data_IF_520558831207
#
_entry.id   IF_520558831207
#
_cell.length_a   1.000
_cell.length_b   1.000
_cell.length_c   1.000
_cell.angle_alpha   90.00
_cell.angle_beta   90.00
_cell.angle_gamma   90.00
#
_symmetry.space_group_name_H-M   'P 1'
#
loop_
_entity.id
_entity.type
_entity.pdbx_description
1 polymer ?
#
# COMPACT_ATOMS: atom_id res chain seq x y z
N UNK A 1 9.34 -30.81 -16.07
CA UNK A 1 8.76 -29.79 -15.70
C UNK A 1 7.83 -30.43 -14.66
N UNK A 2 8.56 -29.35 -13.53
CA UNK A 2 8.69 -29.63 -12.12
C UNK A 2 6.62 -28.77 -12.00
N UNK A 3 5.81 -29.10 -11.23
CA UNK A 3 4.38 -28.38 -11.24
C UNK A 3 4.49 -27.62 -10.32
N UNK A 4 4.53 -25.83 -10.30
CA UNK A 4 4.57 -25.02 -9.95
C UNK A 4 3.04 -24.93 -9.13
N UNK A 5 2.31 -25.85 -9.73
CA UNK A 5 0.86 -25.74 -8.97
C UNK A 5 0.50 -25.78 -7.41
N UNK A 6 1.52 -26.60 -6.58
CA UNK A 6 1.34 -26.68 -5.32
C UNK A 6 1.53 -25.16 -4.22
N UNK A 7 2.86 -24.95 -5.46
CA UNK A 7 3.31 -23.27 -4.46
C UNK A 7 2.03 -22.53 -4.99
N UNK A 8 1.44 -21.97 -5.49
CA UNK A 8 0.87 -21.14 -6.49
C UNK A 8 -0.82 -21.52 -5.25
N UNK A 9 -1.06 -22.64 -5.03
CA UNK A 9 -2.20 -22.81 -3.95
C UNK A 9 -1.81 -22.37 -2.82
N UNK A 10 -0.51 -22.74 -2.24
CA UNK A 10 -0.33 -22.51 -0.92
C UNK A 10 0.06 -21.27 -0.62
N UNK A 11 0.47 -20.14 -1.66
CA UNK A 11 0.15 -18.76 -1.54
C UNK A 11 -1.34 -17.98 -1.83
N UNK A 12 -1.92 -18.24 -2.41
CA UNK A 12 -3.27 -18.29 -2.22
C UNK A 12 -3.86 -18.45 -1.14
N UNK A 13 -3.62 -19.40 -0.26
CA UNK A 13 -4.57 -20.13 0.76
C UNK A 13 -3.94 -19.11 1.43
N UNK A 14 -2.55 -19.01 1.96
CA UNK A 14 -1.87 -17.95 3.25
C UNK A 14 -2.62 -16.71 3.49
N UNK A 15 -3.31 -15.95 2.94
CA UNK A 15 -4.14 -14.93 3.70
C UNK A 15 -5.30 -15.35 4.10
N UNK A 16 -5.90 -17.06 4.23
CA UNK A 16 -6.88 -17.49 4.92
C UNK A 16 -6.77 -18.02 6.41
N UNK A 17 -5.63 -18.44 6.28
CA UNK A 17 -5.30 -18.81 8.08
C UNK A 17 -4.77 -17.79 8.58
N UNK A 18 -4.47 -17.00 8.31
CA UNK A 18 -4.64 -15.77 9.35
C UNK A 18 -5.89 -15.52 10.10
N UNK A 19 -6.07 -15.94 11.61
CA UNK A 19 -7.60 -16.07 11.92
C UNK A 19 -7.73 -14.27 12.11
N UNK A 20 -8.59 -13.92 11.72
CA UNK A 20 -9.29 -12.40 11.21
C UNK A 20 -9.56 -12.30 13.36
N UNK A 21 -8.57 -11.82 14.27
CA UNK A 21 -9.01 -11.25 14.97
C UNK A 21 -9.53 -9.75 14.93
N UNK A 22 -10.87 -9.80 14.96
CA UNK A 22 -11.42 -8.43 14.67
C UNK A 22 -10.78 -7.25 14.62
N UNK A 23 -10.81 -6.80 13.67
CA UNK A 23 -9.63 -5.88 12.81
C UNK A 23 -10.04 -4.58 13.40
N UNK A 24 -9.25 -4.45 14.39
CA UNK A 24 -9.70 -2.86 15.37
C UNK A 24 -10.22 -1.78 14.04
N UNK A 25 -10.68 -0.51 14.63
CA UNK A 25 -11.97 0.00 13.56
C UNK A 25 -10.57 0.81 13.40
N UNK A 26 -10.06 0.66 11.91
CA UNK A 26 -8.81 1.68 11.30
C UNK A 26 -9.96 2.51 11.32
N UNK A 27 -8.89 4.03 11.38
CA UNK A 27 -9.82 5.50 11.01
C UNK A 27 -9.41 4.83 9.65
N UNK A 28 -10.26 6.02 9.16
CA UNK A 28 -10.74 6.37 7.93
C UNK A 28 -9.56 6.91 6.65
N UNK A 29 -8.52 7.58 7.50
CA UNK A 29 -7.28 7.95 6.95
C UNK A 29 -6.83 7.03 6.44
N UNK A 30 -6.52 5.77 6.82
CA UNK A 30 -5.82 4.85 6.27
C UNK A 30 -6.45 4.11 5.44
N UNK A 31 -7.25 4.66 4.65
CA UNK A 31 -8.30 4.05 3.57
C UNK A 31 -7.91 5.34 2.45
N UNK A 32 -6.90 5.98 2.60
CA UNK A 32 -6.52 7.44 1.93
C UNK A 32 -5.19 7.10 1.33
N UNK A 33 -4.64 7.49 0.01
CA UNK A 33 -3.68 7.33 -0.33
C UNK A 33 -2.82 8.64 0.21
N UNK A 34 -1.41 8.53 0.46
CA UNK A 34 -1.09 10.07 0.50
C UNK A 34 -0.74 10.78 -0.44
N UNK A 35 -1.14 9.96 -1.71
CA UNK A 35 -0.68 10.05 -3.25
C UNK A 35 -1.49 10.63 -3.90
N UNK A 36 -2.22 11.66 -4.93
CA UNK A 36 -2.85 11.64 -6.31
C UNK A 36 -2.04 10.49 -7.40
N UNK A 37 -0.95 10.04 -7.19
CA UNK A 37 -0.28 9.64 -8.00
C UNK A 37 -0.21 8.27 -7.75
N UNK A 38 -0.22 7.76 -6.59
CA UNK A 38 -0.89 6.41 -6.24
C UNK A 38 -2.17 6.11 -5.78
N UNK A 39 -3.29 6.95 -5.36
CA UNK A 39 -4.76 7.28 -5.63
C UNK A 39 -5.10 6.78 -7.23
N UNK A 40 -4.88 7.31 -7.92
CA UNK A 40 -4.81 7.35 -9.47
C UNK A 40 -4.62 5.71 -10.21
N UNK A 41 -3.57 5.05 -9.39
CA UNK A 41 -3.30 3.70 -9.75
C UNK A 41 -4.31 3.06 -8.45
N UNK A 42 -5.10 3.50 -8.03
CA UNK A 42 -6.21 2.54 -7.02
C UNK A 42 -5.07 1.81 -5.34
N UNK A 43 -4.39 2.74 -5.47
CA UNK A 43 -3.20 2.47 -4.19
C UNK A 43 -1.74 1.78 -4.94
N UNK A 44 -1.85 1.52 -5.75
CA UNK A 44 -0.31 0.51 -6.22
C UNK A 44 0.89 1.51 -5.66
N UNK A 45 1.19 1.69 -4.86
CA UNK A 45 2.60 2.71 -4.46
C UNK A 45 3.67 1.89 -4.41
N UNK A 46 3.70 0.22 -3.78
CA UNK A 46 5.05 0.18 -2.94
C UNK A 46 6.43 0.23 -4.14
N UNK A 47 6.13 0.12 -5.17
CA UNK A 47 7.32 0.35 -6.20
C UNK A 47 7.64 1.38 -6.92
N UNK A 48 6.46 2.50 -6.35
CA UNK A 48 6.78 3.84 -6.85
C UNK A 48 7.98 4.16 -6.79
N UNK A 49 8.52 5.34 -7.20
CA UNK A 49 9.96 6.04 -7.01
C UNK A 49 9.86 7.55 -6.73
N UNK A 50 10.35 8.04 -6.66
CA UNK A 50 10.22 9.85 -6.92
C UNK A 50 9.44 10.63 -6.00
N UNK A 51 8.32 10.25 -5.72
CA UNK A 51 7.34 10.73 -4.88
C UNK A 51 7.76 10.83 -3.03
N UNK A 52 7.39 11.47 -2.57
CA UNK A 52 7.80 11.84 -1.11
C UNK A 52 6.78 10.78 -0.31
N UNK A 53 5.44 11.07 -0.71
CA UNK A 53 4.69 10.08 -0.11
C UNK A 53 4.74 8.92 -0.01
N UNK A 54 5.22 8.19 -0.94
CA UNK A 54 5.36 6.76 -0.96
C UNK A 54 5.82 5.94 0.31
N UNK A 55 6.70 7.12 0.98
CA UNK A 55 7.20 6.31 2.34
C UNK A 55 6.17 5.92 3.42
N UNK A 56 5.27 7.04 3.26
CA UNK A 56 3.67 6.33 3.92
C UNK A 56 3.37 4.96 3.71
N UNK A 57 3.35 4.46 2.75
CA UNK A 57 3.04 2.81 2.28
C UNK A 57 4.45 1.92 1.92
N UNK A 58 5.66 2.47 1.89
CA UNK A 58 6.91 1.84 1.45
C UNK A 58 8.03 2.17 2.20
N UNK A 59 8.34 2.15 3.76
CA UNK A 59 9.27 3.03 4.25
C UNK A 59 10.80 2.52 4.36
N UNK A 60 11.06 1.49 3.12
CA UNK A 60 12.25 1.47 2.59
C UNK A 60 12.30 1.54 1.27
N UNK A 61 11.72 2.90 0.88
CA UNK A 61 11.80 3.46 -0.73
C UNK A 61 12.80 4.46 0.01
N UNK A 62 12.70 5.40 1.23
CA UNK A 62 13.57 6.54 1.99
C UNK A 62 14.48 6.44 1.21
N UNK A 63 15.51 4.93 1.12
CA UNK A 63 17.00 5.43 0.79
C UNK A 63 17.35 5.54 -0.60
N UNK A 64 16.70 5.34 -1.48
CA UNK A 64 16.38 5.81 -2.83
C UNK A 64 16.47 7.62 -2.80
N UNK A 65 15.91 8.22 -2.14
CA UNK A 65 15.68 9.34 -2.21
C UNK A 65 17.14 10.38 -1.87
N UNK A 66 17.08 11.20 -2.93
CA UNK A 66 18.74 11.69 -3.01
C UNK A 66 18.85 13.12 -2.92
N UNK A 67 17.64 13.75 -2.88
CA UNK A 67 17.43 14.92 -2.43
C UNK A 67 15.85 15.41 -2.00
N UNK A 68 15.92 16.76 -1.22
CA UNK A 68 15.09 17.20 -0.24
C UNK A 68 13.70 16.94 -1.15
N UNK A 69 12.64 15.98 -0.81
CA UNK A 69 11.24 15.93 -1.68
C UNK A 69 10.47 16.20 -0.58
N UNK A 70 9.50 17.76 -1.27
CA UNK A 70 8.43 17.88 -0.04
C UNK A 70 7.09 17.55 -1.62
N UNK A 71 6.00 16.87 -0.39
CA UNK A 71 4.55 16.17 -1.32
C UNK A 71 3.55 16.92 -0.01
N UNK A 72 2.75 17.83 -0.90
CA UNK A 72 1.17 17.44 -0.39
C UNK A 72 0.56 17.34 -1.27
N UNK A 73 -0.89 16.50 -0.06
CA UNK A 73 -1.77 15.87 -0.81
C UNK A 73 -3.32 16.44 -0.28
N UNK A 74 -4.56 16.34 -0.82
CA UNK A 74 -5.51 16.66 0.10
C UNK A 74 -6.87 15.74 -0.29
N UNK A 75 -7.14 14.80 0.79
CA UNK A 75 -8.60 14.12 0.09
C UNK A 75 -9.71 14.76 1.12
N UNK A 76 -10.98 14.54 0.18
CA UNK A 76 -12.01 14.86 1.09
C UNK A 76 -13.00 13.57 1.04
N UNK A 77 -12.99 12.91 2.03
CA UNK A 77 -14.87 12.01 1.56
C UNK A 77 -15.69 12.81 1.60
N UNK A 78 -16.43 12.17 0.95
CA UNK A 78 -17.99 12.42 0.65
C UNK A 78 -18.34 12.34 2.48
N UNK A 79 -19.49 13.77 2.38
CA UNK A 79 -20.12 13.86 4.27
C UNK A 79 -21.38 12.86 3.24
N UNK A 80 -21.92 11.81 4.09
CA UNK A 80 -23.19 11.02 3.68
C UNK A 80 -24.31 11.84 4.32
#
# INVERSE_FOLDING_TARGET
MRSLLPLVTLLAAAPALVAQDAEPPRPALQDLSASVRAAGMAGGSLALTGDAAVVFDNPAIIGPIRRLAVEAAHARLPDD
#
